data_IF_070506509401
#
_entry.id   IF_070506509401
#
_cell.length_a   1.000
_cell.length_b   1.000
_cell.length_c   1.000
_cell.angle_alpha   90.00
_cell.angle_beta   90.00
_cell.angle_gamma   90.00
#
_symmetry.space_group_name_H-M   'P 1'
#
loop_
_entity.id
_entity.type
_entity.pdbx_description
1 polymer ?
#
# COMPACT_ATOMS: atom_id res chain seq x y z
N UNK A 1 26.76 7.21 -22.24
CA UNK A 1 25.33 6.77 -22.05
C UNK A 1 25.16 7.46 -20.44
N UNK A 2 24.20 8.14 -20.12
CA UNK A 2 24.27 8.20 -18.64
C UNK A 2 22.84 7.22 -18.13
N UNK A 3 23.86 6.32 -16.82
CA UNK A 3 22.77 5.35 -16.58
C UNK A 3 21.38 6.39 -16.50
N UNK A 4 20.27 5.56 -16.10
CA UNK A 4 19.23 6.09 -15.28
C UNK A 4 19.94 5.70 -13.85
N UNK A 5 19.16 6.29 -12.65
CA UNK A 5 19.39 6.09 -11.28
C UNK A 5 18.06 4.50 -11.04
N UNK A 6 18.97 3.75 -10.37
CA UNK A 6 17.90 2.66 -10.03
C UNK A 6 16.73 3.07 -9.24
N UNK A 7 15.60 2.19 -8.93
CA UNK A 7 14.27 2.85 -8.33
C UNK A 7 15.25 2.61 -6.89
N UNK A 8 14.45 3.15 -5.57
CA UNK A 8 14.80 2.97 -4.51
C UNK A 8 14.36 1.85 -3.82
N UNK A 9 15.77 1.10 -2.86
CA UNK A 9 15.44 -0.19 -2.34
C UNK A 9 15.58 -0.99 -3.42
N UNK A 10 15.21 -1.10 -4.64
CA UNK A 10 15.22 -1.85 -5.67
C UNK A 10 16.29 -2.22 -6.77
N UNK A 11 16.27 -3.28 -7.73
CA UNK A 11 16.77 -3.48 -8.83
C UNK A 11 15.83 -3.16 -10.22
N UNK A 12 14.10 -2.86 -9.67
CA UNK A 12 13.17 -2.77 -10.69
C UNK A 12 12.12 -1.71 -10.36
N UNK A 13 11.31 -1.52 -11.35
CA UNK A 13 10.01 -0.59 -10.60
C UNK A 13 9.10 -1.82 -10.18
N UNK A 14 8.12 -1.29 -8.86
CA UNK A 14 7.13 -2.61 -8.62
C UNK A 14 5.81 -1.86 -8.66
N UNK A 15 5.67 -1.54 -9.50
CA UNK A 15 3.95 -0.87 -10.06
C UNK A 15 2.87 -2.15 -9.03
N UNK A 16 1.89 -1.34 -8.33
CA UNK A 16 1.13 -2.63 -7.60
C UNK A 16 -0.40 -2.59 -8.52
N UNK A 17 -0.79 -1.76 -10.11
CA UNK A 17 -1.48 -2.28 -10.62
C UNK A 17 -1.67 -3.19 -11.57
N UNK A 18 -2.86 -3.70 -10.60
CA UNK A 18 -3.42 -5.65 -11.13
C UNK A 18 -3.17 -5.37 -12.79
N UNK A 19 -2.74 -6.45 -13.37
CA UNK A 19 -3.00 -6.59 -15.27
C UNK A 19 -4.64 -6.55 -15.52
N UNK A 20 -4.61 -5.91 -16.49
CA UNK A 20 -6.02 -5.51 -16.97
C UNK A 20 -6.71 -6.43 -17.08
N UNK A 21 -6.71 -7.63 -17.78
CA UNK A 21 -7.17 -9.10 -17.77
C UNK A 21 -7.94 -10.04 -16.55
N UNK A 22 -7.49 -9.06 -15.02
CA UNK A 22 -7.91 -9.75 -14.08
C UNK A 22 -8.56 -8.94 -13.24
N UNK A 23 -8.90 -7.17 -13.77
CA UNK A 23 -9.48 -6.38 -13.20
C UNK A 23 -10.97 -6.69 -12.99
N UNK A 24 -11.88 -7.28 -14.04
CA UNK A 24 -12.84 -7.45 -14.12
C UNK A 24 -13.45 -8.44 -13.25
N UNK A 25 -12.45 -9.38 -12.91
CA UNK A 25 -12.52 -10.46 -11.67
C UNK A 25 -12.69 -9.70 -10.17
N UNK A 26 -11.51 -9.04 -10.16
CA UNK A 26 -11.27 -8.48 -9.42
C UNK A 26 -12.05 -6.95 -8.31
N UNK A 27 -12.70 -6.77 -9.10
CA UNK A 27 -13.87 -5.50 -9.28
C UNK A 27 -15.03 -6.34 -8.32
N UNK A 28 -15.62 -7.22 -9.07
CA UNK A 28 -16.62 -8.31 -8.55
C UNK A 28 -16.16 -9.15 -7.33
N UNK A 29 -14.92 -9.52 -6.94
CA UNK A 29 -14.80 -9.85 -6.33
C UNK A 29 -14.87 -8.82 -4.58
N UNK A 30 -13.98 -7.46 -4.96
CA UNK A 30 -14.16 -6.67 -4.61
C UNK A 30 -15.96 -6.08 -3.50
N UNK A 31 -16.62 -6.46 -4.67
CA UNK A 31 -18.21 -5.98 -4.18
C UNK A 31 -18.57 -6.99 -3.25
N UNK A 32 -17.98 -8.06 -3.04
CA UNK A 32 -18.57 -8.89 -1.47
C UNK A 32 -17.49 -8.45 -0.65
N UNK A 33 -16.20 -7.91 -0.39
CA UNK A 33 -16.05 -7.56 0.87
C UNK A 33 -15.99 -6.52 1.13
N UNK A 34 -15.78 -6.33 3.23
CA UNK A 34 -15.97 -5.38 3.94
C UNK A 34 -15.34 -4.12 2.79
N UNK A 35 -16.01 -3.34 3.60
CA UNK A 35 -15.73 -1.82 2.70
C UNK A 35 -14.48 -0.94 3.12
N UNK A 36 -13.71 -0.48 3.33
CA UNK A 36 -13.13 0.71 4.03
C UNK A 36 -13.04 1.93 3.19
N UNK A 37 -13.44 2.87 3.50
CA UNK A 37 -13.33 4.36 3.08
C UNK A 37 -12.21 4.91 3.04
N UNK A 38 -11.45 5.29 2.33
CA UNK A 38 -10.47 6.20 2.22
C UNK A 38 -10.76 7.97 2.85
N UNK A 39 -9.47 8.54 3.08
CA UNK A 39 -9.54 10.04 3.03
C UNK A 39 -8.86 10.32 1.72
N UNK A 40 -8.92 11.68 1.13
CA UNK A 40 -8.29 12.22 -0.33
C UNK A 40 -6.20 11.60 0.02
N UNK A 41 -5.36 11.43 0.88
CA UNK A 41 -4.49 11.63 1.20
C UNK A 41 -4.46 9.91 1.17
N UNK A 42 -4.97 9.28 1.45
CA UNK A 42 -4.90 7.39 1.36
C UNK A 42 -5.03 7.00 -0.19
N UNK A 43 -6.25 8.15 -1.13
CA UNK A 43 -6.29 7.52 -2.36
C UNK A 43 -5.17 7.95 -3.05
N UNK A 44 -4.64 9.27 -2.77
CA UNK A 44 -3.33 9.72 -3.44
C UNK A 44 -2.30 8.67 -2.69
N UNK A 45 -1.73 7.80 -1.99
CA UNK A 45 -1.04 7.09 -1.00
C UNK A 45 -0.96 5.99 -2.39
N UNK A 46 -2.44 5.03 -2.08
CA UNK A 46 -2.81 4.07 -3.02
C UNK A 46 -2.45 4.42 -4.85
N UNK A 47 -2.47 4.90 -5.22
CA UNK A 47 -2.51 5.81 -6.69
C UNK A 47 -1.17 5.89 -6.62
N UNK A 48 -0.03 6.22 -5.80
CA UNK A 48 1.48 6.23 -5.92
C UNK A 48 1.97 4.47 -5.46
N UNK A 49 1.54 4.00 -5.03
CA UNK A 49 1.65 2.39 -4.88
C UNK A 49 1.51 1.69 -6.11
N UNK A 50 0.08 2.29 -6.96
CA UNK A 50 -0.12 1.39 -8.08
C UNK A 50 1.08 1.78 -9.51
N UNK A 51 1.30 2.85 -9.34
CA UNK A 51 2.42 3.68 -10.25
C UNK A 51 3.74 2.97 -9.88
N UNK A 52 4.05 2.54 -8.84
CA UNK A 52 5.37 1.97 -8.42
C UNK A 52 6.58 3.14 -7.84
N UNK A 53 5.86 4.01 -7.23
CA UNK A 53 6.33 5.63 -6.82
C UNK A 53 6.87 5.50 -5.64
N UNK A 54 6.40 4.13 -4.70
CA UNK A 54 6.50 3.99 -3.81
C UNK A 54 7.57 2.59 -3.31
N UNK A 55 8.36 2.10 -4.57
CA UNK A 55 9.25 1.01 -4.79
C UNK A 55 9.82 1.57 -3.67
N UNK A 56 10.28 0.91 -2.60
CA UNK A 56 10.07 -1.11 -3.07
C UNK A 56 8.34 -1.81 -1.98
N UNK A 57 7.45 -0.69 -1.68
CA UNK A 57 6.99 -0.80 -0.38
C UNK A 57 5.76 -2.22 -1.50
N UNK A 58 4.93 -3.12 -0.94
CA UNK A 58 4.27 -4.18 -1.27
C UNK A 58 2.45 -3.83 -0.88
N UNK A 59 2.45 -2.68 -0.26
CA UNK A 59 1.44 -1.90 0.22
C UNK A 59 1.34 -0.77 1.40
N UNK A 60 0.30 -0.73 1.82
CA UNK A 60 0.61 -0.05 3.03
C UNK A 60 1.07 -0.81 3.92
N UNK A 61 1.74 0.16 5.27
CA UNK A 61 2.68 -0.51 5.89
C UNK A 61 2.28 -1.80 6.96
N UNK A 62 2.27 -2.84 7.47
CA UNK A 62 2.45 -3.54 8.83
C UNK A 62 2.93 -2.68 10.09
N UNK A 63 2.67 -3.15 10.82
CA UNK A 63 3.29 -2.76 12.20
C UNK A 63 4.48 -2.94 12.24
N UNK A 64 5.61 -3.70 11.96
CA UNK A 64 6.73 -3.85 12.32
C UNK A 64 7.42 -2.63 11.51
N UNK A 65 7.00 -2.27 9.90
CA UNK A 65 7.61 -1.14 9.13
C UNK A 65 7.18 -0.33 9.71
N UNK A 66 6.07 -0.11 9.72
CA UNK A 66 5.53 1.28 10.40
C UNK A 66 6.09 1.89 11.79
N UNK A 67 6.30 0.66 12.73
CA UNK A 67 7.22 1.18 14.08
C UNK A 67 8.73 1.29 13.29
N UNK A 68 9.36 0.59 12.52
CA UNK A 68 10.81 0.99 12.03
C UNK A 68 11.16 2.15 11.45
N UNK A 69 9.70 2.74 10.70
CA UNK A 69 9.62 4.00 10.35
C UNK A 69 9.70 5.50 11.02
N UNK A 70 8.93 4.76 12.01
CA UNK A 70 9.03 5.60 12.91
C UNK A 70 10.03 6.02 13.90
N UNK A 71 10.69 5.21 14.09
CA UNK A 71 11.67 5.32 15.25
C UNK A 71 13.07 5.73 14.75
N UNK A 72 13.45 4.63 13.26
CA UNK A 72 14.40 4.69 13.09
C UNK A 72 14.56 5.15 11.42
N UNK A 73 13.17 5.37 10.44
CA UNK A 73 13.51 5.61 9.22
C UNK A 73 14.10 4.93 8.41
N UNK A 74 13.23 3.47 8.85
CA UNK A 74 13.44 2.34 8.15
C UNK A 74 12.55 1.62 8.18
N UNK A 75 12.82 0.44 7.06
CA UNK A 75 12.02 -0.52 6.94
C UNK A 75 12.52 -1.51 7.26
N UNK A 76 11.75 -2.82 7.73
CA UNK A 76 12.06 -3.90 8.34
C UNK A 76 13.75 -4.85 7.58
N UNK A 77 13.52 -4.40 6.47
CA UNK A 77 15.16 -4.81 5.69
C UNK A 77 15.87 -4.03 5.77
N UNK A 78 15.68 -2.33 6.50
CA UNK A 78 16.77 -2.08 6.26
C UNK A 78 17.04 -0.73 5.49
N UNK A 79 16.17 -0.81 4.84
CA UNK A 79 15.90 0.75 4.01
C UNK A 79 15.14 1.64 4.04
N UNK A 80 16.44 2.74 4.33
CA UNK A 80 15.87 4.08 4.29
C UNK A 80 14.19 4.62 3.85
N UNK A 81 13.72 4.65 4.84
CA UNK A 81 11.46 5.43 4.47
C UNK A 81 11.54 6.17 5.77
N UNK A 82 11.55 7.52 5.16
CA UNK A 82 11.21 8.57 5.99
C UNK A 82 9.63 8.74 6.80
N UNK A 83 8.72 8.43 5.98
CA UNK A 83 7.10 8.40 5.90
C UNK A 83 6.73 7.10 6.06
N UNK A 84 5.82 7.17 7.33
CA UNK A 84 5.17 6.56 7.06
C UNK A 84 3.87 5.89 5.84
N UNK A 85 3.79 5.05 5.05
CA UNK A 85 2.59 5.39 4.10
C UNK A 85 1.42 3.92 5.11
N UNK A 86 0.58 4.61 5.20
CA UNK A 86 -0.55 3.60 6.69
C UNK A 86 -2.04 3.85 5.96
N UNK A 87 -3.25 2.77 5.62
CA UNK A 87 -4.49 3.37 5.83
C UNK A 87 -5.23 3.48 7.05
N UNK A 88 -5.51 4.17 7.47
CA UNK A 88 -6.41 3.99 8.77
C UNK A 88 -8.01 3.50 8.49
N UNK A 89 -8.52 3.13 9.82
CA UNK A 89 -10.31 2.90 9.58
C UNK A 89 -10.68 3.24 10.95
N UNK A 90 -11.98 3.90 11.01
CA UNK A 90 -12.55 3.98 12.04
C UNK A 90 -12.87 2.53 13.37
N UNK A 91 -12.36 3.29 14.20
CA UNK A 91 -12.61 1.69 15.62
C UNK A 91 -13.62 0.77 15.61
N UNK A 92 -14.90 1.22 14.90
CA UNK A 92 -16.17 0.52 14.81
C UNK A 92 -16.08 -0.67 13.93
N UNK A 93 -15.28 0.01 12.25
CA UNK A 93 -15.26 -0.82 11.41
C UNK A 93 -13.76 -1.80 11.51
N UNK A 94 -12.56 -1.01 12.34
CA UNK A 94 -11.37 -1.51 12.46
C UNK A 94 -11.56 -3.25 13.22
N UNK A 95 -12.95 -3.06 14.44
CA UNK A 95 -13.17 -4.59 15.11
C UNK A 95 -13.56 -5.01 14.59
N UNK A 96 -14.04 -5.21 13.07
CA UNK A 96 -15.00 -6.02 12.50
C UNK A 96 -13.71 -6.67 11.22
N UNK A 97 -12.77 -6.09 11.57
CA UNK A 97 -11.58 -6.80 10.32
C UNK A 97 -10.72 -7.81 10.85
N UNK A 98 -10.71 -9.06 10.78
CA UNK A 98 -9.44 -9.57 11.08
C UNK A 98 -8.08 -9.90 10.51
N UNK A 99 -6.85 -10.32 11.23
CA UNK A 99 -5.67 -10.52 10.50
C UNK A 99 -5.76 -11.46 9.84
N UNK A 100 -5.45 -11.21 8.37
CA UNK A 100 -5.60 -11.61 6.99
C UNK A 100 -6.95 -11.91 6.19
N UNK A 101 -8.41 -10.92 6.50
CA UNK A 101 -9.01 -10.87 5.70
C UNK A 101 -8.90 -9.84 4.71
N UNK A 102 -9.33 -9.87 3.72
CA UNK A 102 -9.46 -9.21 2.59
C UNK A 102 -10.38 -8.14 2.94
N UNK A 103 -9.84 -7.19 2.59
CA UNK A 103 -11.09 -5.56 2.20
C UNK A 103 -10.82 -4.87 1.00
N UNK A 104 -11.76 -4.46 0.74
CA UNK A 104 -12.48 -3.26 -0.14
C UNK A 104 -11.92 -1.97 0.01
N UNK A 105 -10.73 -1.23 -0.63
CA UNK A 105 -10.63 0.25 -0.58
C UNK A 105 -11.07 0.83 -1.32
N UNK A 106 -12.23 1.76 -0.81
CA UNK A 106 -13.27 2.76 -1.36
C UNK A 106 -12.73 3.93 -1.45
N UNK A 107 -12.59 5.46 -2.41
CA UNK A 107 -12.63 6.22 -2.85
C UNK A 107 -14.18 6.70 -2.23
N UNK A 108 -13.37 8.02 -1.02
CA UNK A 108 -14.14 8.24 -0.23
C UNK A 108 -15.84 9.31 -0.55
#
# INVERSE_FOLDING_TARGET
MTNLVPPHGAGTLKPLLLPEKLRAQELSRAEELKKLPMTSCEVCDLLLLSMGAYTPLDGFMGEEDWRGVCQDMKLTDGVFWPIPITVSAAQALADQIEIGEDVALLDG
#
